data_IF_499756238867
#
_entry.id   IF_499756238867
#
_cell.length_a   1.000
_cell.length_b   1.000
_cell.length_c   1.000
_cell.angle_alpha   90.00
_cell.angle_beta   90.00
_cell.angle_gamma   90.00
#
_symmetry.space_group_name_H-M   'P 1'
#
loop_
_entity.id
_entity.type
_entity.pdbx_description
1 polymer ?
#
# COMPACT_ATOMS: atom_id res chain seq x y z
N UNK A 1 15.03 3.27 7.82
CA UNK A 1 14.77 2.01 6.99
C UNK A 1 13.36 1.83 6.37
N UNK A 2 13.11 0.98 5.45
CA UNK A 2 11.63 0.83 5.05
C UNK A 2 11.10 0.26 6.19
N UNK A 3 9.87 0.53 6.57
CA UNK A 3 8.62 0.29 7.52
C UNK A 3 7.93 -1.73 7.31
N UNK A 4 7.53 -1.53 5.90
CA UNK A 4 6.80 -2.62 5.31
C UNK A 4 7.50 -2.48 3.73
N UNK A 5 7.33 -4.16 3.50
CA UNK A 5 7.12 -4.02 2.21
C UNK A 5 6.33 -5.17 1.74
N UNK A 6 5.60 -4.72 1.03
CA UNK A 6 4.81 -5.96 -0.46
C UNK A 6 5.06 -6.60 -0.75
N UNK A 7 5.18 -7.93 -1.14
CA UNK A 7 5.84 -8.40 -1.67
C UNK A 7 4.83 -8.84 -3.18
N UNK A 8 5.41 -8.80 -4.03
CA UNK A 8 4.62 -8.68 -5.39
C UNK A 8 4.71 -9.64 -6.12
N UNK A 9 5.84 -10.72 -5.49
CA UNK A 9 5.98 -12.07 -6.30
C UNK A 9 5.58 -13.39 -5.34
N UNK A 10 4.92 -13.16 -4.10
CA UNK A 10 4.87 -13.72 -3.20
C UNK A 10 4.14 -15.26 -3.48
N UNK A 11 3.46 -15.42 -4.50
CA UNK A 11 2.89 -17.09 -5.51
C UNK A 11 4.54 -17.48 -5.50
N UNK A 12 5.40 -17.47 -5.52
CA UNK A 12 6.76 -17.88 -6.40
C UNK A 12 7.92 -17.36 -5.00
N UNK A 13 7.27 -17.54 -4.13
CA UNK A 13 8.43 -17.32 -3.33
C UNK A 13 9.24 -17.97 -3.02
N UNK A 14 10.61 -17.25 -2.96
CA UNK A 14 12.02 -18.51 -3.13
C UNK A 14 12.62 -18.22 -2.14
N UNK A 15 13.80 -19.33 -2.28
CA UNK A 15 14.98 -19.18 -1.03
C UNK A 15 15.84 -18.46 -0.90
N UNK A 16 15.76 -17.57 -1.73
CA UNK A 16 16.74 -15.95 -1.41
C UNK A 16 15.82 -14.97 -1.10
N UNK A 17 14.59 -15.07 -1.05
CA UNK A 17 13.84 -14.09 -0.68
C UNK A 17 13.37 -14.70 0.98
N UNK A 18 13.54 -15.90 1.07
CA UNK A 18 13.89 -15.88 2.80
C UNK A 18 15.17 -16.00 3.20
N UNK A 19 15.91 -15.68 2.16
CA UNK A 19 17.44 -15.64 2.88
C UNK A 19 17.77 -13.87 3.22
N UNK A 20 16.64 -12.90 2.58
CA UNK A 20 16.71 -11.31 3.24
C UNK A 20 16.36 -11.12 4.15
N UNK A 21 14.51 -11.90 4.61
CA UNK A 21 14.41 -11.62 5.57
C UNK A 21 14.52 -11.38 7.02
N UNK A 22 15.14 -12.29 7.41
CA UNK A 22 16.46 -11.57 8.72
C UNK A 22 17.07 -10.37 8.78
N UNK A 23 17.28 -10.02 7.41
CA UNK A 23 18.41 -8.95 7.45
C UNK A 23 16.89 -7.64 7.30
N UNK A 24 16.11 -8.22 7.12
CA UNK A 24 14.98 -7.24 6.68
C UNK A 24 14.32 -6.67 8.21
N UNK A 25 13.86 -7.96 8.34
CA UNK A 25 13.58 -7.96 10.50
C UNK A 25 14.44 -7.31 11.30
N UNK A 26 15.45 -7.00 11.19
CA UNK A 26 16.33 -6.85 12.04
C UNK A 26 16.65 -5.16 12.08
N UNK A 27 15.81 -4.69 11.00
CA UNK A 27 15.55 -3.32 10.64
C UNK A 27 14.24 -2.76 10.95
N UNK A 28 13.61 -4.05 11.63
CA UNK A 28 11.89 -3.73 11.75
C UNK A 28 10.88 -3.57 11.18
N UNK A 29 11.53 -4.03 9.57
CA UNK A 29 10.64 -4.32 7.97
C UNK A 29 9.35 -5.29 8.30
N UNK A 30 8.77 -4.95 8.35
CA UNK A 30 7.26 -6.20 8.36
C UNK A 30 7.31 -6.35 6.66
N UNK A 31 7.46 -7.70 6.40
CA UNK A 31 6.81 -8.08 5.02
C UNK A 31 5.74 -8.71 4.88
N UNK A 32 5.06 -8.26 3.58
CA UNK A 32 3.92 -8.98 3.64
C UNK A 32 3.54 -9.82 2.46
N UNK A 33 2.02 -10.30 2.42
CA UNK A 33 1.88 -11.20 1.18
C UNK A 33 1.13 -9.98 0.38
N UNK A 34 1.64 -9.48 -0.82
CA UNK A 34 0.88 -8.97 -2.03
C UNK A 34 -0.37 -9.89 -2.30
N UNK A 35 -2.07 -9.57 -2.42
CA UNK A 35 -2.93 -9.91 -2.97
C UNK A 35 -3.23 -9.36 -4.10
N UNK A 36 -3.05 -9.37 -5.81
CA UNK A 36 -3.09 -8.73 -6.31
C UNK A 36 -4.29 -8.84 -7.30
N UNK A 37 -5.56 -8.44 -6.14
CA UNK A 37 -7.02 -8.45 -6.62
C UNK A 37 -6.64 -7.70 -7.86
N UNK A 38 -6.93 -6.73 -8.59
CA UNK A 38 -7.04 -5.56 -9.33
C UNK A 38 -6.56 -6.48 -10.46
N UNK A 39 -5.47 -7.03 -10.55
CA UNK A 39 -4.79 -7.25 -12.05
C UNK A 39 -4.98 -9.14 -12.26
N UNK A 40 -5.83 -9.58 -10.99
CA UNK A 40 -6.73 -11.03 -10.75
C UNK A 40 -7.75 -11.02 -11.45
N UNK A 41 -8.41 -9.89 -11.12
CA UNK A 41 -10.29 -10.01 -10.64
C UNK A 41 -10.69 -10.99 -12.15
N UNK A 42 -10.12 -10.69 -13.18
CA UNK A 42 -10.57 -11.72 -14.69
C UNK A 42 -11.11 -13.23 -13.87
N UNK A 43 -9.80 -13.58 -12.72
CA UNK A 43 -9.37 -14.91 -12.62
C UNK A 43 -10.30 -15.04 -11.38
N UNK A 44 -9.99 -13.86 -10.74
CA UNK A 44 -11.11 -14.40 -9.31
C UNK A 44 -12.86 -13.72 -9.00
N UNK A 45 -13.21 -14.15 -10.14
CA UNK A 45 -14.77 -12.96 -10.12
C UNK A 45 -15.97 -13.98 -9.64
N UNK A 46 -15.37 -15.21 -9.16
CA UNK A 46 -16.48 -16.24 -8.66
C UNK A 46 -15.55 -16.58 -7.02
N UNK A 47 -17.01 -16.32 -5.38
CA UNK A 47 -16.27 -16.29 -4.29
C UNK A 47 -15.59 -17.84 -3.68
N UNK A 48 -16.17 -19.01 -4.68
CA UNK A 48 -15.08 -20.25 -4.35
C UNK A 48 -13.70 -19.78 -5.02
N UNK A 49 -13.57 -19.49 -6.04
CA UNK A 49 -12.48 -19.31 -6.94
C UNK A 49 -11.24 -18.09 -6.26
N UNK A 50 -11.88 -17.32 -5.34
CA UNK A 50 -11.26 -16.32 -4.67
C UNK A 50 -11.00 -17.01 -3.03
N UNK A 51 -11.85 -17.78 -2.73
CA UNK A 51 -11.28 -18.53 -1.10
C UNK A 51 -10.77 -19.57 -1.44
N UNK A 52 -10.78 -19.99 -1.99
CA UNK A 52 -9.70 -21.42 -2.41
C UNK A 52 -8.16 -20.36 -3.02
N UNK A 53 -8.19 -19.22 -3.44
CA UNK A 53 -6.81 -18.12 -3.43
C UNK A 53 -6.56 -17.83 -2.34
N UNK A 54 -7.41 -17.28 -1.45
CA UNK A 54 -7.16 -16.92 -0.14
C UNK A 54 -6.29 -17.96 0.28
N UNK A 55 -7.19 -19.26 0.98
CA UNK A 55 -6.74 -20.58 1.64
C UNK A 55 -5.43 -20.67 1.01
N UNK A 56 -4.93 -20.86 -0.20
CA UNK A 56 -3.08 -20.96 -0.83
C UNK A 56 -2.28 -19.43 0.14
N UNK A 57 -3.04 -18.55 -0.06
CA UNK A 57 -2.36 -16.93 0.19
C UNK A 57 -1.73 -17.21 2.00
N UNK A 58 -3.17 -17.56 2.88
CA UNK A 58 -2.79 -17.79 4.24
C UNK A 58 -1.80 -18.93 4.28
N UNK A 59 -2.04 -19.90 4.12
CA UNK A 59 -0.63 -20.95 4.09
C UNK A 59 0.15 -20.61 3.82
N UNK A 60 0.85 -19.56 2.85
CA UNK A 60 1.98 -19.38 2.40
C UNK A 60 2.79 -18.33 3.30
N UNK A 61 1.40 -17.60 3.64
CA UNK A 61 2.23 -16.51 5.06
C UNK A 61 2.07 -17.23 6.38
N UNK A 62 2.27 -18.12 6.97
CA UNK A 62 2.38 -19.07 7.61
C UNK A 62 3.41 -20.11 7.43
N UNK A 63 3.62 -20.31 6.29
CA UNK A 63 5.03 -21.43 5.96
C UNK A 63 5.78 -20.72 5.47
N UNK A 64 5.40 -19.80 5.29
CA UNK A 64 6.99 -18.28 4.96
C UNK A 64 7.96 -17.29 6.80
N UNK A 65 6.23 -17.55 6.75
CA UNK A 65 6.22 -16.84 8.57
C UNK A 65 6.21 -14.87 8.24
N UNK A 66 5.51 -14.86 7.15
CA UNK A 66 5.24 -13.13 6.85
C UNK A 66 4.72 -12.72 7.57
N UNK A 67 5.13 -11.71 7.38
CA UNK A 67 4.28 -10.37 8.87
C UNK A 67 2.69 -10.00 8.26
N UNK A 68 1.96 -10.57 7.42
CA UNK A 68 0.88 -10.10 7.29
C UNK A 68 0.25 -10.05 5.66
N UNK A 69 -0.41 -9.22 5.58
CA UNK A 69 -1.50 -9.37 3.94
C UNK A 69 -1.37 -7.89 3.64
N UNK A 70 -1.32 -7.98 2.15
CA UNK A 70 -1.65 -6.54 1.77
C UNK A 70 -2.86 -7.24 0.32
N UNK A 71 -4.03 -6.16 0.42
CA UNK A 71 -4.50 -6.73 -1.28
C UNK A 71 -4.56 -5.07 -2.17
N UNK A 72 -4.22 -5.18 -3.57
CA UNK A 72 -4.92 -4.46 -4.35
C UNK A 72 -6.05 -4.14 -4.72
N UNK A 73 -6.51 -2.68 -5.10
CA UNK A 73 -7.61 -1.82 -4.94
C UNK A 73 -8.74 -2.75 -5.99
N UNK A 74 -9.93 -2.47 -6.29
CA UNK A 74 -10.53 -2.54 -7.03
C UNK A 74 -11.13 -2.17 -7.77
N UNK A 75 -11.02 -3.19 -9.37
CA UNK A 75 -10.95 -1.92 -10.62
C UNK A 75 -12.50 -1.84 -10.92
N UNK A 76 -13.72 -1.93 -10.46
CA UNK A 76 -14.59 -1.15 -10.76
C UNK A 76 -15.30 -0.45 -9.48
N UNK A 77 -15.10 0.52 -9.54
CA UNK A 77 -16.13 1.20 -8.44
C UNK A 77 -17.97 0.65 -8.74
N UNK A 78 -18.58 0.39 -8.03
CA UNK A 78 -20.33 0.15 -7.99
C UNK A 78 -20.31 -1.36 -8.66
N UNK A 79 -19.49 -1.65 -8.95
CA UNK A 79 -20.05 -3.28 -9.12
C UNK A 79 -20.01 -4.29 -7.81
N UNK A 80 -21.32 -5.17 -8.07
CA UNK A 80 -21.68 -6.06 -6.90
C UNK A 80 -20.96 -6.73 -6.73
N UNK A 81 -19.92 -7.43 -8.03
CA UNK A 81 -19.47 -8.80 -7.44
C UNK A 81 -17.83 -8.34 -6.77
N UNK A 82 -17.67 -7.22 -7.13
CA UNK A 82 -16.33 -6.11 -6.74
C UNK A 82 -16.22 -5.96 -5.09
N UNK A 83 -17.20 -5.72 -4.66
CA UNK A 83 -17.81 -4.94 -3.56
C UNK A 83 -17.89 -6.61 -2.56
N UNK A 84 -18.64 -7.79 -3.38
CA UNK A 84 -18.48 -8.88 -2.84
C UNK A 84 -17.03 -9.44 -2.47
N UNK A 85 -16.08 -9.24 -3.60
CA UNK A 85 -14.68 -9.99 -3.24
C UNK A 85 -14.16 -9.41 -2.26
N UNK A 86 -14.30 -7.61 -1.84
CA UNK A 86 -13.44 -6.79 -0.80
C UNK A 86 -13.90 -7.62 0.12
N UNK A 87 -15.10 -7.31 0.54
CA UNK A 87 -15.86 -7.92 1.43
C UNK A 87 -15.05 -9.76 2.45
N UNK A 88 -14.96 -10.32 1.25
CA UNK A 88 -14.30 -11.57 1.56
C UNK A 88 -13.07 -11.65 1.67
N UNK A 89 -11.92 -10.64 0.72
CA UNK A 89 -10.86 -10.74 1.54
C UNK A 89 -10.58 -9.84 2.74
N UNK A 90 -10.92 -9.35 3.11
CA UNK A 90 -11.06 -8.39 4.49
C UNK A 90 -11.09 -9.52 5.22
N UNK A 91 -12.58 -10.08 4.96
CA UNK A 91 -13.33 -10.90 6.46
C UNK A 91 -12.36 -12.04 6.71
N UNK A 92 -11.64 -12.86 5.66
CA UNK A 92 -10.73 -14.02 5.29
C UNK A 92 -8.97 -13.50 5.82
N UNK A 93 -9.01 -12.63 5.60
CA UNK A 93 -7.55 -12.12 6.10
C UNK A 93 -7.64 -11.64 7.27
N UNK A 94 -8.83 -10.82 7.84
CA UNK A 94 -8.57 -10.34 9.12
C UNK A 94 -8.95 -11.33 9.98
N UNK A 95 -9.44 -12.34 9.42
CA UNK A 95 -9.79 -13.83 10.58
C UNK A 95 -8.55 -14.43 10.90
N UNK A 96 -7.87 -14.36 9.42
CA UNK A 96 -6.76 -15.11 9.95
C UNK A 96 -5.05 -14.79 9.95
N UNK A 97 -5.28 -13.01 10.00
CA UNK A 97 -4.22 -12.41 10.58
C UNK A 97 -4.24 -12.84 12.48
N UNK A 98 -2.69 -12.94 12.91
CA UNK A 98 -2.13 -13.35 13.94
C UNK A 98 -1.62 -12.07 15.04
N UNK A 99 -1.36 -11.81 15.78
CA UNK A 99 -0.80 -11.17 16.99
C UNK A 99 0.21 -10.54 16.29
N UNK A 100 0.53 -8.84 15.75
CA UNK A 100 1.61 -8.33 15.38
C UNK A 100 1.59 -8.15 13.42
N UNK A 101 0.82 -9.41 13.00
CA UNK A 101 0.42 -9.60 11.99
C UNK A 101 -0.40 -8.13 11.32
N UNK A 102 -0.22 -7.34 10.06
CA UNK A 102 -0.77 -6.32 9.33
C UNK A 102 -1.95 -7.13 8.04
N UNK A 103 -2.58 -5.92 7.58
CA UNK A 103 -3.59 -6.38 6.89
C UNK A 103 -3.97 -4.63 6.05
N UNK A 104 -3.29 -4.68 5.21
CA UNK A 104 -3.10 -3.31 4.47
C UNK A 104 -3.64 -3.35 2.78
N UNK A 105 -4.92 -2.29 2.81
CA UNK A 105 -5.76 -1.75 1.65
C UNK A 105 -4.95 -0.78 1.01
N UNK A 106 -4.63 -1.29 -0.68
CA UNK A 106 -4.18 -0.51 -1.52
C UNK A 106 -4.99 0.00 -2.75
N UNK A 107 -5.60 1.20 -2.49
CA UNK A 107 -6.73 1.50 -3.50
C UNK A 107 -7.78 2.97 -2.81
N UNK A 108 -8.84 2.84 -3.47
CA UNK A 108 -9.85 3.83 -3.02
C UNK A 108 -10.63 3.59 -2.00
N UNK A 109 -10.36 3.73 -0.60
CA UNK A 109 -11.12 3.26 0.36
C UNK A 109 -12.90 3.90 0.15
N UNK A 110 -13.36 4.32 -0.38
CA UNK A 110 -14.86 4.87 -0.60
C UNK A 110 -15.15 3.39 -1.22
N UNK A 111 -14.69 2.50 -1.82
CA UNK A 111 -14.93 0.65 -2.30
C UNK A 111 -15.10 -0.01 -1.47
N UNK A 112 -14.54 0.56 0.18
CA UNK A 112 -15.34 -0.62 1.34
C UNK A 112 -16.10 0.05 1.77
N UNK A 113 -16.60 -1.07 2.82
CA UNK A 113 -17.45 -0.94 3.97
C UNK A 113 -16.86 -0.76 5.01
N UNK A 114 -17.59 0.49 5.72
CA UNK A 114 -17.24 0.94 7.43
C UNK A 114 -16.56 -0.49 7.80
N UNK A 115 -17.70 -1.17 7.97
CA UNK A 115 -16.95 -3.06 8.84
C UNK A 115 -15.83 -3.08 8.14
N UNK A 116 -15.59 -3.38 6.91
CA UNK A 116 -14.26 -3.55 6.14
C UNK A 116 -13.37 -2.68 6.16
N UNK A 117 -13.46 -1.49 6.23
CA UNK A 117 -12.32 -0.51 6.79
C UNK A 117 -11.64 -0.51 8.10
N UNK A 118 -12.85 -0.83 9.21
CA UNK A 118 -12.31 -1.44 10.90
C UNK A 118 -11.21 -1.79 10.68
N UNK A 119 -11.15 -3.04 9.89
CA UNK A 119 -10.40 -4.54 10.29
C UNK A 119 -8.86 -3.92 9.46
N UNK A 120 -8.86 -3.06 8.23
CA UNK A 120 -7.86 -2.86 7.68
C UNK A 120 -6.54 -2.15 9.04
N UNK A 121 -5.49 -2.40 9.36
CA UNK A 121 -4.62 -1.56 9.71
C UNK A 121 -3.97 -0.32 9.42
N UNK A 122 -3.46 -0.31 7.64
CA UNK A 122 -3.37 0.62 6.96
C UNK A 122 -4.19 0.96 5.57
N UNK A 123 -4.32 2.10 4.86
CA UNK A 123 -4.66 2.55 3.63
C UNK A 123 -3.91 2.93 2.99
N UNK A 124 -3.54 2.51 2.01
CA UNK A 124 -3.00 3.14 0.56
C UNK A 124 -3.57 4.01 0.17
N UNK A 125 -3.48 5.05 -0.26
CA UNK A 125 -4.68 6.06 -1.40
C UNK A 125 -3.97 5.84 -2.56
N UNK A 126 -4.39 5.07 -3.56
CA UNK A 126 -4.02 4.95 -4.77
C UNK A 126 -3.75 6.27 -5.71
N UNK A 127 -3.03 7.29 -5.07
CA UNK A 127 -2.34 8.30 -5.74
C UNK A 127 -0.88 8.32 -6.79
N UNK A 128 -1.07 7.15 -7.04
CA UNK A 128 0.20 7.19 -8.37
C UNK A 128 -0.15 8.37 -9.53
N UNK A 129 -1.18 7.75 -9.87
CA UNK A 129 -0.90 8.98 -11.39
C UNK A 129 -2.00 10.31 -10.82
N UNK A 130 -1.87 10.41 -9.76
CA UNK A 130 -2.43 12.06 -9.25
C UNK A 130 -1.35 13.09 -9.97
N UNK A 131 -1.36 14.23 -10.72
CA UNK A 131 -0.82 14.88 -11.47
C UNK A 131 -0.54 16.84 -10.63
N UNK A 132 -1.42 16.64 -9.80
CA UNK A 132 -1.33 17.79 -8.92
C UNK A 132 -1.80 17.80 -7.84
N UNK A 133 -0.79 18.80 -7.09
CA UNK A 133 -1.22 18.73 -5.24
C UNK A 133 -2.82 19.47 -4.62
N UNK A 134 -3.55 19.78 -6.11
CA UNK A 134 -5.15 20.29 -5.71
C UNK A 134 -6.20 18.86 -5.65
N UNK A 135 -5.46 18.04 -6.76
CA UNK A 135 -6.62 16.66 -6.98
C UNK A 135 -6.01 15.50 -5.83
N UNK A 136 -4.84 15.88 -5.39
CA UNK A 136 -4.35 15.21 -3.95
C UNK A 136 -5.07 15.55 -3.00
N UNK A 137 -5.00 16.93 -2.36
CA UNK A 137 -5.82 17.23 -1.48
C UNK A 137 -7.06 16.65 -1.81
N UNK A 138 -7.76 16.87 -2.85
CA UNK A 138 -9.09 16.76 -2.71
C UNK A 138 -9.62 14.79 -2.66
N UNK A 139 -8.08 13.99 -3.32
CA UNK A 139 -8.60 12.60 -2.32
C UNK A 139 -8.32 12.74 -1.09
N UNK A 140 -7.25 13.10 -0.53
CA UNK A 140 -7.46 12.81 0.72
C UNK A 140 -8.59 13.33 1.61
N UNK A 141 -9.35 14.46 1.27
CA UNK A 141 -10.39 14.79 2.13
C UNK A 141 -11.52 13.67 1.67
N UNK A 142 -11.72 13.30 0.83
CA UNK A 142 -12.67 12.47 0.17
C UNK A 142 -12.74 10.65 1.26
N UNK A 143 -10.80 10.48 1.36
CA UNK A 143 -10.67 9.36 2.42
C UNK A 143 -10.63 9.33 3.84
N UNK A 144 -10.20 10.78 4.19
CA UNK A 144 -11.40 10.93 5.59
C UNK A 144 -11.93 11.37 5.86
N UNK A 145 -13.01 12.64 5.08
CA UNK A 145 -13.97 12.51 5.20
C UNK A 145 -15.33 12.41 4.94
N UNK A 146 -15.20 11.49 3.63
CA UNK A 146 -16.13 10.31 3.48
C UNK A 146 -16.07 9.27 3.75
N UNK A 147 -14.87 8.48 3.25
CA UNK A 147 -14.69 6.91 3.29
C UNK A 147 -14.34 7.02 5.04
N UNK A 148 -13.86 8.29 6.13
CA UNK A 148 -14.07 8.13 7.69
C UNK A 148 -12.45 7.17 8.06
N UNK A 149 -11.61 7.28 6.85
CA UNK A 149 -10.15 6.62 7.19
C UNK A 149 -9.68 7.48 7.91
N UNK A 150 -8.52 7.30 9.46
CA UNK A 150 -8.52 8.23 10.08
C UNK A 150 -7.04 8.78 9.81
N UNK A 151 -6.41 9.97 9.81
CA UNK A 151 -5.39 10.10 8.51
C UNK A 151 -4.01 9.45 9.58
N UNK A 152 -3.99 8.91 10.95
CA UNK A 152 -3.28 8.13 11.12
C UNK A 152 -3.42 6.64 10.59
N UNK A 153 -3.97 6.40 9.50
CA UNK A 153 -3.95 5.22 9.16
C UNK A 153 -3.65 4.80 7.52
N UNK A 154 -3.61 6.18 7.31
CA UNK A 154 -4.09 6.65 5.49
C UNK A 154 -2.24 7.28 5.18
N UNK A 155 -1.98 6.12 4.39
CA UNK A 155 -0.88 6.66 3.17
C UNK A 155 -1.14 7.37 2.11
N UNK A 156 -0.04 7.76 1.76
CA UNK A 156 0.05 8.33 0.31
C UNK A 156 0.93 7.21 -1.25
N UNK A 157 0.11 7.35 -2.13
CA UNK A 157 1.28 6.56 -2.75
C UNK A 157 1.97 7.01 -4.24
N UNK A 158 3.55 7.04 -4.51
CA UNK A 158 4.38 7.95 -5.25
C UNK A 158 4.82 7.01 -6.20
N UNK A 159 4.97 7.09 -7.34
CA UNK A 159 5.72 6.26 -8.30
C UNK A 159 7.04 6.63 -8.44
N UNK A 160 7.94 6.28 -8.44
CA UNK A 160 9.40 6.72 -8.77
C UNK A 160 9.86 7.55 -10.18
N UNK A 161 10.28 8.51 -11.04
CA UNK A 161 10.03 8.87 -11.98
C UNK A 161 8.75 9.34 -12.42
N UNK A 162 7.76 9.68 -11.68
CA UNK A 162 5.92 10.43 -12.26
C UNK A 162 6.51 12.16 -10.84
N UNK A 163 6.16 12.97 -12.07
CA UNK A 163 5.75 14.43 -11.94
C UNK A 163 4.53 14.66 -10.65
N UNK A 164 4.92 15.94 -10.14
CA UNK A 164 3.56 16.29 -9.20
C UNK A 164 3.85 17.33 -9.57
N UNK A 165 2.81 18.00 -9.62
CA UNK A 165 2.93 19.89 -9.79
C UNK A 165 2.39 20.11 -8.77
N UNK A 166 2.81 21.34 -8.17
CA UNK A 166 2.69 22.41 -7.17
C UNK A 166 1.22 23.12 -7.59
N UNK A 167 0.63 23.99 -6.34
CA UNK A 167 -0.13 24.93 -6.18
C UNK A 167 0.17 26.09 -7.53
N UNK A 168 1.35 26.18 -7.92
CA UNK A 168 2.40 27.05 -8.25
C UNK A 168 2.45 27.04 -10.23
N UNK A 169 1.70 25.62 -10.65
CA UNK A 169 2.14 24.66 -12.03
C UNK A 169 3.63 24.56 -11.38
N UNK A 170 4.37 24.58 -10.47
CA UNK A 170 6.17 23.84 -10.72
C UNK A 170 6.10 22.58 -10.22
N UNK A 171 7.02 21.83 -11.36
CA UNK A 171 6.75 20.47 -11.66
C UNK A 171 8.47 20.22 -10.45
N UNK A 172 7.53 19.25 -9.49
CA UNK A 172 8.59 18.09 -8.74
C UNK A 172 8.45 17.11 -9.01
N UNK A 173 9.85 16.07 -7.83
CA UNK A 173 9.40 14.73 -8.08
C UNK A 173 8.18 14.55 -7.12
N UNK A 174 7.04 13.69 -7.54
CA UNK A 174 6.43 12.79 -6.69
C UNK A 174 6.66 12.61 -5.67
N UNK A 175 7.94 11.44 -5.69
CA UNK A 175 8.09 11.06 -4.08
C UNK A 175 7.90 12.32 -3.07
N UNK A 176 8.88 13.56 -3.56
CA UNK A 176 9.24 14.61 -2.64
C UNK A 176 8.50 15.42 -2.23
N UNK A 177 7.51 15.46 -3.06
CA UNK A 177 6.33 16.27 -3.32
C UNK A 177 5.20 15.91 -2.07
N UNK A 178 4.81 14.17 -2.15
CA UNK A 178 3.68 13.91 -1.58
C UNK A 178 4.38 13.22 -0.09
N UNK A 179 6.16 13.37 0.03
CA UNK A 179 6.57 13.23 1.64
C UNK A 179 6.48 14.04 2.32
N UNK A 180 6.24 15.55 1.21
CA UNK A 180 5.80 16.82 2.44
C UNK A 180 4.15 16.74 2.44
N UNK A 181 3.39 16.41 1.80
CA UNK A 181 2.15 16.20 1.80
C UNK A 181 1.75 15.38 3.47
N UNK A 182 2.10 14.12 3.15
CA UNK A 182 2.06 13.38 4.19
C UNK A 182 2.25 14.10 5.36
N UNK A 183 3.27 15.06 5.74
CA UNK A 183 3.29 15.88 6.71
C UNK A 183 2.25 16.76 6.77
N UNK A 184 1.80 17.93 5.84
CA UNK A 184 1.40 18.83 5.91
C UNK A 184 -0.41 18.31 5.63
N UNK A 185 -0.57 17.14 5.40
CA UNK A 185 -2.09 17.22 5.59
C UNK A 185 -2.77 16.40 6.34
N UNK A 186 -1.93 16.03 7.61
CA UNK A 186 -2.40 15.13 8.53
C UNK A 186 -1.67 15.60 9.83
N UNK A 187 -0.48 15.27 10.52
CA UNK A 187 0.38 14.63 9.42
C UNK A 187 -0.08 12.89 9.27
N UNK A 188 -0.26 12.13 8.43
CA UNK A 188 -0.72 11.51 7.90
C UNK A 188 0.31 9.69 8.21
N UNK A 189 -0.46 8.41 7.83
CA UNK A 189 0.21 7.62 8.03
C UNK A 189 1.90 7.08 7.61
N UNK A 190 1.68 7.95 6.75
CA UNK A 190 3.35 7.46 5.71
C UNK A 190 3.29 7.60 4.02
N UNK A 191 4.15 7.07 3.44
CA UNK A 191 4.34 7.33 2.26
C UNK A 191 4.14 6.05 1.61
N UNK A 192 3.67 5.22 0.55
CA UNK A 192 4.31 4.18 -0.45
C UNK A 192 4.83 4.77 -1.43
N UNK A 193 5.83 3.76 -1.65
CA UNK A 193 6.73 4.10 -2.70
C UNK A 193 6.49 2.82 -4.09
N UNK A 194 6.57 2.94 -5.62
CA UNK A 194 6.50 2.24 -6.50
C UNK A 194 7.57 2.69 -7.21
N UNK A 195 7.94 1.77 -8.62
CA UNK A 195 9.14 1.62 -9.57
C UNK A 195 10.25 2.44 -9.05
N UNK A 196 10.67 1.79 -7.07
CA UNK A 196 11.34 2.35 -7.11
C UNK A 196 13.34 2.12 -7.57
N UNK A 197 12.85 1.11 -8.51
CA UNK A 197 14.43 1.06 -9.91
C UNK A 197 14.42 2.44 -10.26
N UNK A 198 13.26 3.32 -10.96
CA UNK A 198 13.29 4.42 -11.37
C UNK A 198 14.43 5.31 -10.67
N UNK A 199 14.26 5.28 -9.42
CA UNK A 199 15.38 5.96 -8.53
C UNK A 199 16.58 5.33 -7.82
N UNK A 200 16.82 4.38 -8.60
CA UNK A 200 18.54 3.78 -8.51
C UNK A 200 19.38 4.13 -9.07
N UNK A 201 19.76 5.14 -9.86
CA UNK A 201 20.49 5.60 -10.43
C UNK A 201 20.28 6.79 -10.35
N UNK A 202 20.82 7.46 -9.49
CA UNK A 202 21.03 8.73 -9.09
C UNK A 202 22.47 9.01 -9.08
N UNK A 203 23.32 10.13 -9.38
CA UNK A 203 25.00 10.52 -9.72
C UNK A 203 25.51 10.49 -8.57
N UNK A 204 24.25 11.14 -7.37
CA UNK A 204 24.92 11.79 -6.20
C UNK A 204 25.12 10.14 -5.11
N UNK A 205 23.93 9.49 -4.95
CA UNK A 205 23.53 8.35 -4.70
C UNK A 205 22.02 7.73 -4.90
N UNK A 206 22.59 6.46 -4.95
CA UNK A 206 21.48 5.57 -5.19
C UNK A 206 20.14 5.94 -4.49
N UNK A 207 18.90 5.45 -4.85
CA UNK A 207 17.85 5.59 -4.12
C UNK A 207 17.56 6.95 -3.68
N UNK A 208 18.30 8.37 -3.85
CA UNK A 208 18.15 9.61 -3.07
C UNK A 208 16.82 9.93 -3.13
N UNK A 209 15.84 10.11 -3.72
CA UNK A 209 14.15 10.38 -3.66
C UNK A 209 13.59 9.95 -2.43
N UNK A 210 13.90 8.44 -2.51
CA UNK A 210 13.13 7.66 -1.76
C UNK A 210 13.98 7.71 -0.52
N UNK A 211 15.43 7.85 0.15
CA UNK A 211 15.92 8.27 0.90
C UNK A 211 15.62 9.77 1.64
N UNK A 212 15.71 10.61 0.71
CA UNK A 212 15.19 12.11 1.05
C UNK A 212 13.95 11.76 1.82
N UNK A 213 12.96 11.32 1.11
CA UNK A 213 11.16 11.06 1.58
C UNK A 213 11.55 10.49 2.74
N UNK A 214 12.25 9.22 3.34
CA UNK A 214 12.29 8.84 4.37
C UNK A 214 12.85 9.86 5.69
N UNK A 215 13.64 10.88 5.04
CA UNK A 215 14.47 11.65 6.27
C UNK A 215 13.31 12.78 6.74
N UNK A 216 12.08 13.19 5.25
CA UNK A 216 11.51 14.01 5.37
C UNK A 216 10.33 13.42 6.17
N UNK A 217 10.17 12.28 6.39
CA UNK A 217 8.84 12.01 7.26
C UNK A 217 9.26 11.40 8.93
N UNK A 218 10.80 11.20 8.91
CA UNK A 218 11.32 10.77 9.91
C UNK A 218 13.11 11.83 10.47
N UNK A 219 12.69 13.44 10.25
CA UNK A 219 13.17 13.78 10.65
C UNK A 219 14.12 13.52 12.15
N UNK A 220 15.47 13.85 11.57
CA UNK A 220 16.38 13.67 13.15
C UNK A 220 16.37 14.48 14.16
N UNK A 221 15.97 13.94 14.98
CA UNK A 221 15.91 14.88 16.66
C UNK A 221 17.06 15.80 17.29
#
# INVERSE_FOLDING_TARGET
SLDIVSLTNADNFSKYDAEDMPAMREKGTKVLYQVDYAGRSGELTDETKLGAYLDKVIAAVEKNGLDGYSFTGIPNAGDAATATAAALIVERLSAAKTEGQLLVFEGNPLFLTEDALSKVDYVVLDTKATENVTDLKMQVLNATGYAGVPATKLLLAAAAGAPLYDENVEEHAAITEMAERVVSLGPLAGLGTYDIYNDYYDLDMNYKLVRNAIQTLNPSK
#
